data_IF_797038356094
#
_entry.id   IF_797038356094
#
_cell.length_a   1.000
_cell.length_b   1.000
_cell.length_c   1.000
_cell.angle_alpha   90.00
_cell.angle_beta   90.00
_cell.angle_gamma   90.00
#
_symmetry.space_group_name_H-M   'P 1'
#
loop_
_entity.id
_entity.type
_entity.pdbx_description
1 polymer ?
#
# COMPACT_ATOMS: atom_id res chain seq x y z
N UNK A 1 -56.46 41.17 8.37
CA UNK A 1 -55.90 39.89 7.89
C UNK A 1 -54.84 40.74 6.36
N UNK A 2 -53.90 40.28 6.76
CA UNK A 2 -53.46 40.74 5.30
C UNK A 2 -52.96 39.13 4.38
N UNK A 3 -53.43 39.51 3.73
CA UNK A 3 -53.19 38.08 2.58
C UNK A 3 -51.88 38.42 1.53
N UNK A 4 -50.98 37.44 1.92
CA UNK A 4 -49.83 37.44 0.51
C UNK A 4 -49.98 36.53 0.04
N UNK A 5 -50.04 37.04 -1.37
CA UNK A 5 -50.21 36.59 -2.67
C UNK A 5 -48.58 35.73 -3.16
N UNK A 6 -48.27 34.56 -3.31
CA UNK A 6 -47.10 34.09 -3.83
C UNK A 6 -47.35 34.32 -5.07
N UNK A 7 -47.25 35.05 -6.60
CA UNK A 7 -47.40 34.66 -8.00
C UNK A 7 -45.85 34.43 -8.70
N UNK A 8 -45.52 33.15 -8.55
CA UNK A 8 -44.44 32.50 -9.35
C UNK A 8 -44.88 32.43 -10.58
N UNK A 9 -44.02 33.04 -11.56
CA UNK A 9 -44.37 33.20 -13.35
C UNK A 9 -44.00 31.26 -13.82
N UNK A 10 -44.67 30.83 -14.09
CA UNK A 10 -44.78 30.01 -15.02
C UNK A 10 -45.26 30.09 -16.43
N UNK A 11 -44.60 29.73 -17.39
CA UNK A 11 -45.00 29.81 -18.51
C UNK A 11 -46.36 28.82 -18.88
N UNK A 12 -47.25 29.57 -18.87
CA UNK A 12 -48.48 28.72 -19.93
C UNK A 12 -50.25 29.15 -19.19
N UNK A 13 -50.99 29.37 -20.14
CA UNK A 13 -52.00 30.05 -19.56
C UNK A 13 -53.20 29.16 -18.92
N UNK A 14 -52.73 29.32 -18.02
CA UNK A 14 -54.35 28.50 -16.89
C UNK A 14 -54.24 29.49 -15.08
N UNK A 15 -54.76 30.11 -15.13
CA UNK A 15 -55.12 31.37 -14.05
C UNK A 15 -55.85 29.91 -12.82
N UNK A 16 -54.73 29.54 -11.91
CA UNK A 16 -56.13 28.13 -10.86
C UNK A 16 -55.66 29.57 -9.79
N UNK A 17 -56.89 29.78 -9.01
CA UNK A 17 -57.11 30.39 -8.37
C UNK A 17 -57.42 29.77 -6.78
N UNK A 18 -56.38 29.57 -6.46
CA UNK A 18 -56.19 28.99 -5.57
C UNK A 18 -56.74 29.35 -3.72
N UNK A 19 -58.12 29.16 -3.31
CA UNK A 19 -58.72 29.43 -2.34
C UNK A 19 -57.78 29.74 -0.96
N UNK A 20 -58.60 30.23 -0.07
CA UNK A 20 -57.29 30.44 0.78
C UNK A 20 -56.85 28.97 2.28
N UNK A 21 -56.39 28.13 1.61
CA UNK A 21 -56.24 26.91 2.20
C UNK A 21 -54.74 27.74 3.39
N UNK A 22 -55.08 27.78 4.61
CA UNK A 22 -53.90 27.97 5.56
C UNK A 22 -52.95 26.91 5.57
N UNK A 23 -51.71 27.15 5.06
CA UNK A 23 -50.98 25.80 4.90
C UNK A 23 -49.64 26.12 6.26
N UNK A 24 -50.11 25.72 7.13
CA UNK A 24 -49.03 25.77 8.39
C UNK A 24 -47.96 25.11 8.26
N UNK A 25 -46.72 25.61 7.49
CA UNK A 25 -45.39 24.64 7.72
C UNK A 25 -44.80 24.60 8.91
N UNK A 26 -44.06 23.11 9.06
CA UNK A 26 -43.21 23.04 10.02
C UNK A 26 -42.26 23.08 9.57
N UNK A 27 -41.10 23.69 10.54
CA UNK A 27 -39.49 23.25 10.35
C UNK A 27 -38.87 23.34 11.79
N UNK A 28 -38.61 21.93 11.57
CA UNK A 28 -37.64 21.48 12.59
C UNK A 28 -36.30 21.11 12.85
N UNK A 29 -35.75 21.57 13.33
CA UNK A 29 -33.88 21.15 13.04
C UNK A 29 -33.52 21.85 14.58
N UNK A 30 -32.72 20.87 15.61
CA UNK A 30 -32.53 21.47 17.13
C UNK A 30 -31.42 22.57 16.61
N UNK A 31 -30.54 22.98 15.23
CA UNK A 31 -29.76 24.00 15.36
C UNK A 31 -30.32 25.34 14.63
N UNK A 32 -31.67 25.44 14.50
CA UNK A 32 -32.37 26.65 13.94
C UNK A 32 -32.76 27.40 15.01
N UNK A 33 -31.85 27.23 16.57
CA UNK A 33 -31.70 28.30 17.42
C UNK A 33 -30.55 29.42 16.83
N UNK A 34 -29.52 28.43 16.06
CA UNK A 34 -28.55 29.77 15.72
C UNK A 34 -28.71 30.20 14.54
N UNK A 35 -29.60 29.95 14.19
CA UNK A 35 -29.78 30.61 12.89
C UNK A 35 -31.42 31.45 12.22
N UNK A 36 -31.98 31.79 13.68
CA UNK A 36 -33.20 31.58 14.11
C UNK A 36 -33.44 33.61 13.25
N UNK A 37 -32.42 33.85 13.46
CA UNK A 37 -32.74 35.40 13.42
C UNK A 37 -32.83 35.66 11.89
N UNK A 38 -31.61 35.01 10.55
CA UNK A 38 -31.60 34.92 9.58
C UNK A 38 -33.07 33.90 9.02
N UNK A 39 -33.68 33.10 9.29
CA UNK A 39 -34.89 31.97 9.18
C UNK A 39 -36.27 33.50 9.12
N UNK A 40 -36.19 34.01 10.53
CA UNK A 40 -37.27 34.81 10.65
C UNK A 40 -37.50 35.97 9.44
N UNK A 41 -36.32 36.60 8.98
CA UNK A 41 -36.37 37.67 7.61
C UNK A 41 -36.93 36.77 6.83
N UNK A 42 -36.57 35.91 6.39
CA UNK A 42 -36.92 34.96 4.82
C UNK A 42 -38.24 34.39 5.44
N UNK A 43 -38.61 34.39 6.65
CA UNK A 43 -39.67 33.73 6.69
C UNK A 43 -41.04 35.28 6.45
N UNK A 44 -40.52 36.35 7.38
CA UNK A 44 -41.24 37.48 7.19
C UNK A 44 -41.58 37.85 5.21
N UNK A 45 -40.08 38.02 4.70
CA UNK A 45 -40.14 37.61 3.40
C UNK A 45 -41.19 37.46 2.52
N UNK A 46 -41.43 36.28 2.69
CA UNK A 46 -42.17 35.67 2.20
C UNK A 46 -43.88 35.90 2.64
N UNK A 47 -43.98 36.64 3.43
CA UNK A 47 -45.16 36.84 3.73
C UNK A 47 -45.66 36.03 4.91
N UNK A 48 -45.02 35.07 5.83
CA UNK A 48 -44.99 33.98 6.88
C UNK A 48 -45.31 34.87 7.87
N UNK A 49 -45.46 34.02 8.93
CA UNK A 49 -45.55 34.32 10.60
C UNK A 49 -44.87 33.66 11.27
N UNK A 50 -43.92 33.79 11.62
CA UNK A 50 -43.56 32.18 12.55
C UNK A 50 -44.13 32.34 14.06
N UNK A 51 -44.33 31.50 14.35
CA UNK A 51 -44.30 30.62 15.62
C UNK A 51 -43.45 29.90 16.13
N UNK A 52 -42.82 29.49 17.38
CA UNK A 52 -41.79 29.02 18.17
C UNK A 52 -42.63 28.31 19.25
N UNK A 53 -42.03 26.73 19.16
CA UNK A 53 -42.43 25.80 20.29
C UNK A 53 -41.18 25.67 20.60
N UNK A 54 -40.92 26.02 21.54
CA UNK A 54 -39.60 25.87 22.84
C UNK A 54 -39.87 24.38 23.33
N UNK A 55 -39.05 23.20 23.10
CA UNK A 55 -39.23 22.02 23.68
C UNK A 55 -37.77 21.68 24.51
N UNK A 56 -38.47 22.08 25.77
CA UNK A 56 -37.18 21.76 26.91
C UNK A 56 -36.68 20.32 27.27
N UNK A 57 -35.92 20.29 27.63
CA UNK A 57 -35.51 19.02 28.50
C UNK A 57 -34.45 18.48 29.51
N UNK A 58 -34.86 18.21 30.53
CA UNK A 58 -33.43 18.26 31.55
C UNK A 58 -31.76 17.51 31.07
N UNK A 59 -31.14 19.19 31.32
CA UNK A 59 -29.82 18.83 31.08
C UNK A 59 -29.16 17.86 31.22
N UNK A 60 -29.08 17.06 32.60
CA UNK A 60 -28.12 16.13 32.32
C UNK A 60 -28.84 14.72 31.35
N UNK A 61 -30.30 14.77 31.07
CA UNK A 61 -31.17 13.79 30.28
C UNK A 61 -30.31 14.20 28.43
N UNK A 62 -29.89 15.56 28.26
CA UNK A 62 -29.29 15.38 26.92
C UNK A 62 -28.04 15.15 27.38
N UNK A 63 -26.93 15.64 28.22
CA UNK A 63 -25.57 14.93 28.32
C UNK A 63 -25.34 13.67 27.61
N UNK A 64 -26.68 13.14 28.75
CA UNK A 64 -26.50 11.22 28.93
C UNK A 64 -26.46 10.79 27.52
N UNK A 65 -27.39 11.94 26.52
CA UNK A 65 -27.68 10.85 25.29
C UNK A 65 -26.91 11.73 24.52
N UNK A 66 -25.90 12.80 24.51
CA UNK A 66 -24.96 13.18 23.69
C UNK A 66 -23.80 11.91 24.06
N UNK A 67 -23.44 11.83 25.18
CA UNK A 67 -22.77 10.95 25.36
C UNK A 67 -22.44 9.68 25.03
N UNK A 68 -23.77 9.60 24.81
CA UNK A 68 -24.13 7.69 24.24
C UNK A 68 -23.50 7.51 22.40
N UNK A 69 -23.54 9.28 22.10
CA UNK A 69 -23.45 9.59 20.40
C UNK A 69 -21.96 9.81 20.51
N UNK A 70 -21.42 10.38 21.58
CA UNK A 70 -19.75 11.20 21.40
C UNK A 70 -19.20 10.47 22.20
N UNK A 71 -18.37 9.07 22.17
CA UNK A 71 -17.69 9.28 23.78
C UNK A 71 -16.57 10.13 24.39
N UNK A 72 -16.33 10.78 23.70
CA UNK A 72 -15.42 12.20 23.79
C UNK A 72 -15.73 13.23 24.55
N UNK A 73 -17.51 13.45 24.91
CA UNK A 73 -18.02 14.28 24.86
C UNK A 73 -18.00 14.44 26.66
N UNK A 74 -17.24 15.74 27.02
CA UNK A 74 -17.22 16.14 28.70
C UNK A 74 -18.73 16.01 29.21
N UNK A 75 -19.25 16.00 30.61
CA UNK A 75 -20.25 16.46 30.97
C UNK A 75 -20.39 18.20 30.90
N UNK A 76 -19.18 19.00 31.06
CA UNK A 76 -19.56 19.97 30.99
C UNK A 76 -19.43 20.93 29.67
N UNK A 77 -18.88 20.26 28.89
CA UNK A 77 -19.22 20.73 27.44
C UNK A 77 -20.81 19.87 26.97
N UNK A 78 -21.31 19.32 27.42
CA UNK A 78 -23.05 18.64 27.42
C UNK A 78 -23.27 19.60 27.55
N UNK A 79 -23.23 20.67 29.63
CA UNK A 79 -24.24 21.29 29.73
C UNK A 79 -23.76 22.98 29.43
N UNK A 80 -22.76 22.97 29.00
CA UNK A 80 -22.21 24.63 28.07
C UNK A 80 -23.20 24.80 26.64
N UNK A 81 -23.19 23.11 25.92
CA UNK A 81 -23.92 23.20 24.62
C UNK A 81 -25.55 23.49 24.97
N UNK A 82 -25.71 22.41 25.84
CA UNK A 82 -27.19 23.07 26.79
C UNK A 82 -27.98 24.23 26.95
N UNK A 83 -27.05 24.77 27.34
CA UNK A 83 -27.26 25.96 28.27
C UNK A 83 -27.22 27.00 27.15
N UNK A 84 -26.29 27.22 25.80
CA UNK A 84 -26.40 28.05 25.07
C UNK A 84 -27.72 28.19 23.88
N UNK A 85 -27.95 26.74 23.67
CA UNK A 85 -28.58 26.39 22.42
C UNK A 85 -30.10 26.68 23.38
N UNK A 86 -30.36 26.67 24.66
CA UNK A 86 -31.78 27.01 24.87
C UNK A 86 -31.99 28.29 25.11
N UNK A 87 -30.97 29.15 25.97
CA UNK A 87 -30.42 30.66 25.56
C UNK A 87 -30.95 31.55 24.03
N UNK A 88 -30.34 30.35 23.21
CA UNK A 88 -30.40 31.16 21.74
C UNK A 88 -31.54 31.02 20.52
N UNK A 89 -32.47 29.66 21.46
CA UNK A 89 -33.41 29.10 20.92
C UNK A 89 -34.78 29.98 21.26
N UNK A 90 -34.72 31.40 21.76
CA UNK A 90 -35.31 32.20 22.79
C UNK A 90 -35.14 33.80 21.92
N UNK A 91 -33.82 33.80 21.00
CA UNK A 91 -33.19 35.12 20.31
C UNK A 91 -34.54 35.70 19.61
N UNK A 92 -35.43 34.95 18.84
CA UNK A 92 -36.37 36.27 18.40
C UNK A 92 -37.87 35.70 19.10
N UNK A 93 -38.17 35.41 20.60
CA UNK A 93 -39.81 34.98 20.72
C UNK A 93 -40.02 36.39 21.86
N UNK A 94 -41.37 36.43 21.36
CA UNK A 94 -42.16 37.16 22.07
C UNK A 94 -43.15 36.20 23.01
N UNK A 95 -43.78 36.92 24.10
CA UNK A 95 -44.83 36.40 24.49
C UNK A 95 -46.13 35.83 23.49
N UNK A 96 -46.27 36.57 22.36
CA UNK A 96 -47.41 35.94 21.50
C UNK A 96 -47.04 35.42 20.54
N UNK A 97 -45.53 35.02 20.41
CA UNK A 97 -45.39 34.45 19.02
C UNK A 97 -44.64 33.09 19.58
N UNK A 98 -44.48 32.79 21.31
CA UNK A 98 -43.45 31.67 21.62
C UNK A 98 -44.94 31.01 23.06
N UNK A 99 -44.40 29.58 22.13
CA UNK A 99 -44.77 28.73 23.93
C UNK A 99 -43.60 27.94 24.04
N UNK A 100 -44.11 27.73 25.79
CA UNK A 100 -42.99 26.79 26.24
C UNK A 100 -43.36 25.68 26.45
N UNK A 101 -42.68 24.54 25.97
CA UNK A 101 -42.90 22.84 27.16
C UNK A 101 -42.47 22.05 27.56
N UNK A 102 -42.14 21.46 28.51
CA UNK A 102 -41.44 20.50 28.70
C UNK A 102 -41.53 19.22 27.69
N UNK A 103 -40.50 18.23 27.39
CA UNK A 103 -40.64 17.02 27.02
C UNK A 103 -41.74 16.46 27.69
N UNK A 104 -41.50 16.25 28.98
CA UNK A 104 -42.00 15.92 29.70
C UNK A 104 -43.69 15.49 30.26
N UNK A 105 -44.23 17.19 30.12
CA UNK A 105 -45.36 17.49 30.10
C UNK A 105 -46.22 17.28 29.06
N UNK A 106 -45.63 17.32 27.73
CA UNK A 106 -45.92 17.00 26.30
C UNK A 106 -46.42 15.52 26.29
N UNK A 107 -45.63 14.58 27.04
CA UNK A 107 -45.69 12.99 26.73
C UNK A 107 -46.63 13.08 27.96
N UNK A 108 -46.83 13.58 28.75
CA UNK A 108 -47.71 13.06 30.14
C UNK A 108 -49.58 13.26 29.37
N UNK A 109 -49.32 14.28 28.90
CA UNK A 109 -50.56 14.88 28.07
C UNK A 109 -50.83 15.25 26.79
N UNK A 110 -50.60 14.71 25.59
CA UNK A 110 -50.42 15.41 24.14
C UNK A 110 -51.67 16.03 24.07
N UNK A 111 -52.58 15.65 24.21
CA UNK A 111 -54.00 16.05 23.52
C UNK A 111 -54.43 17.50 24.52
N UNK A 112 -53.99 17.97 25.81
CA UNK A 112 -54.72 18.74 26.38
C UNK A 112 -53.08 19.84 26.12
N UNK A 113 -52.24 19.37 25.80
CA UNK A 113 -51.14 20.50 25.45
C UNK A 113 -51.02 20.80 24.11
N UNK A 114 -51.79 19.89 23.22
CA UNK A 114 -51.96 20.78 21.92
C UNK A 114 -52.85 21.96 21.60
N UNK A 115 -54.02 21.67 22.64
CA UNK A 115 -55.03 22.25 22.77
C UNK A 115 -54.95 23.94 23.48
N UNK A 116 -53.55 23.44 24.39
CA UNK A 116 -53.05 24.90 25.14
C UNK A 116 -52.25 25.43 24.20
N UNK A 117 -51.86 24.82 23.30
CA UNK A 117 -50.63 25.32 22.36
C UNK A 117 -51.39 26.03 21.12
N UNK A 118 -52.43 25.30 20.85
CA UNK A 118 -53.04 26.15 19.64
C UNK A 118 -53.98 27.18 19.95
N UNK A 119 -54.37 27.45 21.21
CA UNK A 119 -55.09 28.31 21.59
C UNK A 119 -53.93 29.44 22.12
N UNK A 120 -53.04 29.92 22.87
CA UNK A 120 -51.93 30.58 22.73
C UNK A 120 -51.19 31.14 21.47
N UNK A 121 -51.31 30.10 20.84
CA UNK A 121 -49.93 30.71 19.71
C UNK A 121 -51.16 30.92 18.47
N UNK A 122 -52.01 31.02 18.46
CA UNK A 122 -53.09 31.41 17.66
C UNK A 122 -53.11 30.36 16.40
N UNK A 123 -53.16 29.50 16.81
CA UNK A 123 -52.58 28.51 15.54
C UNK A 123 -54.13 27.19 15.27
N UNK A 124 -54.95 27.14 14.08
CA UNK A 124 -55.83 26.22 14.26
C UNK A 124 -55.03 25.30 13.17
N UNK A 125 -55.53 23.89 14.13
CA UNK A 125 -55.13 22.32 13.52
C UNK A 125 -55.74 21.96 12.79
N UNK A 126 -55.23 21.36 11.89
CA UNK A 126 -55.91 20.62 10.87
C UNK A 126 -56.75 19.34 11.01
N UNK A 127 -56.24 19.09 11.61
CA UNK A 127 -57.22 17.82 13.12
C UNK A 127 -57.24 18.14 14.20
N UNK A 128 -58.16 18.46 14.88
CA UNK A 128 -58.71 18.81 16.28
C UNK A 128 -57.72 17.66 17.11
N UNK A 129 -56.68 17.77 18.19
CA UNK A 129 -56.19 17.67 19.24
C UNK A 129 -56.94 16.18 19.40
N UNK A 130 -58.09 16.42 20.01
CA UNK A 130 -58.92 15.43 20.85
C UNK A 130 -59.27 13.94 19.49
N UNK A 131 -59.51 14.60 18.29
CA UNK A 131 -60.04 13.70 17.29
C UNK A 131 -58.18 13.17 16.94
N UNK A 132 -57.56 13.22 16.80
CA UNK A 132 -56.22 12.91 16.74
C UNK A 132 -55.87 12.11 18.09
N UNK A 133 -56.17 11.82 19.54
CA UNK A 133 -55.45 11.78 20.41
C UNK A 133 -54.87 10.35 20.03
N UNK A 134 -55.80 9.16 19.51
CA UNK A 134 -55.65 7.55 19.52
C UNK A 134 -54.15 7.41 18.76
N UNK A 135 -54.33 8.16 17.44
CA UNK A 135 -53.02 8.07 16.48
C UNK A 135 -51.94 8.92 17.61
N UNK A 136 -52.03 9.64 18.55
CA UNK A 136 -51.02 10.58 18.84
C UNK A 136 -50.92 9.37 20.23
N UNK A 137 -51.35 9.21 20.46
CA UNK A 137 -50.83 7.56 21.77
C UNK A 137 -50.21 6.46 21.01
N UNK A 138 -50.64 6.02 19.87
CA UNK A 138 -50.29 5.05 19.26
C UNK A 138 -48.66 5.63 18.61
N UNK A 139 -48.44 7.00 17.95
CA UNK A 139 -47.08 7.25 18.00
C UNK A 139 -46.43 7.81 18.73
N UNK A 140 -46.55 8.04 19.83
CA UNK A 140 -45.76 8.54 21.22
C UNK A 140 -45.38 7.51 21.96
N UNK A 141 -43.97 7.20 21.82
CA UNK A 141 -43.06 6.08 22.47
C UNK A 141 -43.61 6.46 24.09
N UNK A 142 -43.90 6.22 25.52
CA UNK A 142 -43.83 6.55 26.38
C UNK A 142 -42.29 6.21 27.27
N UNK A 143 -41.77 5.36 26.60
CA UNK A 143 -40.60 4.59 27.10
C UNK A 143 -39.53 5.94 26.74
N UNK A 144 -39.27 6.37 25.67
CA UNK A 144 -38.61 7.32 25.48
C UNK A 144 -38.46 8.36 26.51
N UNK A 145 -39.37 8.47 27.45
CA UNK A 145 -38.74 9.34 28.98
C UNK A 145 -37.70 8.35 29.93
N UNK A 146 -36.60 8.57 29.42
CA UNK A 146 -35.49 7.56 30.38
C UNK A 146 -35.27 8.53 31.34
N UNK A 147 -34.67 7.58 32.35
CA UNK A 147 -35.20 7.65 33.63
C UNK A 147 -34.33 8.67 34.48
N UNK A 148 -34.33 9.61 35.36
CA UNK A 148 -33.76 10.82 36.05
C UNK A 148 -32.20 10.02 36.45
N UNK A 149 -31.36 11.33 36.02
CA UNK A 149 -30.07 11.65 37.07
C UNK A 149 -30.91 12.70 38.35
N UNK A 150 -31.38 12.21 39.59
CA UNK A 150 -31.50 12.75 40.40
C UNK A 150 -30.11 13.15 40.89
N UNK A 151 -29.60 14.54 40.97
CA UNK A 151 -28.30 15.41 41.29
C UNK A 151 -28.47 16.65 40.75
N UNK A 152 -27.49 17.73 41.70
CA UNK A 152 -27.69 18.85 41.09
C UNK A 152 -26.52 18.55 40.27
N UNK A 153 -26.08 19.52 39.18
CA UNK A 153 -24.82 20.00 38.88
C UNK A 153 -24.26 19.70 39.58
N UNK A 154 -23.12 19.08 39.57
CA UNK A 154 -21.80 19.44 40.85
C UNK A 154 -20.76 19.87 39.87
N UNK A 155 -20.68 20.75 39.08
CA UNK A 155 -19.75 21.92 38.72
C UNK A 155 -20.20 23.37 38.96
N UNK A 156 -19.71 24.09 40.14
CA UNK A 156 -20.19 25.40 40.16
C UNK A 156 -18.71 26.16 39.57
N UNK A 157 -19.11 27.17 38.92
CA UNK A 157 -20.29 28.02 39.30
C UNK A 157 -21.23 27.72 38.43
N UNK A 158 -20.86 26.96 37.16
CA UNK A 158 -22.06 26.15 36.03
C UNK A 158 -23.77 25.74 36.51
N UNK A 159 -23.37 25.13 37.50
CA UNK A 159 -24.38 24.62 38.15
C UNK A 159 -25.68 25.06 39.02
N UNK A 160 -24.82 26.27 39.27
CA UNK A 160 -26.09 26.99 39.40
C UNK A 160 -26.92 28.05 38.57
N UNK A 161 -25.96 28.42 37.21
CA UNK A 161 -26.68 28.92 36.43
C UNK A 161 -27.52 28.14 35.84
N UNK A 162 -27.26 26.77 35.28
CA UNK A 162 -28.04 25.70 35.07
C UNK A 162 -29.16 25.74 35.49
N UNK A 163 -29.08 25.48 36.81
CA UNK A 163 -30.35 25.49 37.77
C UNK A 163 -31.46 26.63 37.76
N UNK A 164 -31.05 27.61 37.76
CA UNK A 164 -31.32 29.20 37.62
C UNK A 164 -32.52 28.79 36.06
N UNK A 165 -31.74 28.65 35.38
CA UNK A 165 -32.17 28.52 33.82
C UNK A 165 -33.50 27.40 33.96
N UNK A 166 -33.25 26.35 34.27
CA UNK A 166 -34.35 24.74 34.57
C UNK A 166 -35.55 25.48 35.09
N UNK A 167 -35.21 26.20 36.44
CA UNK A 167 -36.51 26.82 37.02
C UNK A 167 -37.03 27.75 36.79
N UNK A 168 -36.44 28.74 35.53
CA UNK A 168 -37.47 29.68 34.50
C UNK A 168 -37.90 29.14 33.71
N UNK A 169 -37.40 28.10 33.09
CA UNK A 169 -38.63 27.20 32.26
C UNK A 169 -39.19 25.97 32.54
N UNK A 170 -39.43 25.72 34.19
CA UNK A 170 -40.12 25.12 34.75
C UNK A 170 -41.45 25.88 34.95
N UNK A 171 -41.26 27.37 35.72
CA UNK A 171 -42.41 28.34 35.81
C UNK A 171 -42.91 28.71 34.88
N UNK A 172 -42.06 28.44 33.18
CA UNK A 172 -42.69 29.30 32.23
C UNK A 172 -43.33 27.53 31.75
N UNK A 173 -43.34 26.39 31.98
CA UNK A 173 -43.95 25.30 31.50
C UNK A 173 -45.37 25.43 31.09
N UNK A 174 -46.06 25.18 29.51
CA UNK A 174 -47.03 25.08 29.20
C UNK A 174 -47.89 26.43 28.96
N UNK A 175 -46.82 27.68 29.48
CA UNK A 175 -47.41 29.37 29.33
C UNK A 175 -46.01 29.65 27.90
N UNK A 176 -46.51 31.26 27.85
CA UNK A 176 -45.46 31.88 27.18
C UNK A 176 -44.91 32.54 28.17
N UNK A 177 -43.86 32.70 27.23
CA UNK A 177 -42.70 33.79 28.37
C UNK A 177 -43.22 34.98 28.49
N UNK A 178 -42.93 35.74 29.74
CA UNK A 178 -43.26 36.46 30.53
C UNK A 178 -41.83 37.20 31.10
N UNK A 179 -41.99 38.51 31.02
CA UNK A 179 -40.97 39.62 31.51
C UNK A 179 -39.88 39.00 32.56
N UNK A 180 -40.23 38.31 33.43
CA UNK A 180 -39.55 37.41 34.57
C UNK A 180 -38.37 36.81 33.78
N UNK A 181 -39.21 35.49 32.84
CA UNK A 181 -38.31 34.77 32.11
C UNK A 181 -37.54 35.54 31.18
N UNK A 182 -37.49 36.68 30.21
CA UNK A 182 -37.03 37.09 29.33
C UNK A 182 -35.57 37.74 30.35
N UNK A 183 -35.93 38.09 31.53
CA UNK A 183 -35.21 38.89 32.32
C UNK A 183 -34.17 37.61 33.21
N UNK A 184 -34.69 36.08 32.94
CA UNK A 184 -33.71 35.38 33.55
C UNK A 184 -32.79 34.64 32.45
N UNK A 185 -33.21 34.49 31.12
CA UNK A 185 -32.60 34.70 30.10
C UNK A 185 -31.83 35.72 29.63
N UNK A 186 -31.63 36.61 29.85
CA UNK A 186 -30.74 38.14 29.88
C UNK A 186 -29.73 37.73 30.43
N UNK A 187 -29.81 37.82 31.60
CA UNK A 187 -28.64 36.93 32.69
C UNK A 187 -28.40 35.75 32.63
N UNK A 188 -28.93 34.79 32.29
CA UNK A 188 -28.04 33.74 31.63
C UNK A 188 -27.43 34.08 30.35
N UNK A 189 -27.32 34.90 29.76
CA UNK A 189 -27.02 34.74 28.23
C UNK A 189 -25.24 36.27 28.52
N UNK A 190 -25.95 37.05 29.36
CA UNK A 190 -24.97 37.82 30.02
C UNK A 190 -23.83 36.73 30.97
N UNK A 191 -24.22 35.96 31.35
CA UNK A 191 -23.20 35.01 32.13
C UNK A 191 -22.31 34.30 31.36
N UNK A 192 -23.05 33.70 30.06
CA UNK A 192 -22.43 33.00 28.82
C UNK A 192 -21.36 34.00 28.74
N UNK A 193 -21.62 35.03 27.88
CA UNK A 193 -21.08 35.98 26.94
C UNK A 193 -19.80 36.02 27.83
N UNK A 194 -19.91 36.81 29.35
CA UNK A 194 -18.61 36.74 30.41
C UNK A 194 -17.78 35.45 30.62
N UNK A 195 -18.09 34.45 30.35
CA UNK A 195 -17.34 32.83 30.10
C UNK A 195 -16.55 32.77 28.75
N UNK A 196 -17.69 33.01 27.99
CA UNK A 196 -16.81 33.33 26.77
C UNK A 196 -15.66 34.07 26.56
N UNK A 197 -15.83 35.39 27.01
CA UNK A 197 -15.30 36.60 26.82
C UNK A 197 -13.72 36.39 27.78
N UNK A 198 -13.87 35.85 29.00
CA UNK A 198 -12.35 34.75 30.01
C UNK A 198 -11.96 33.23 29.46
N UNK A 199 -12.60 32.74 28.70
CA UNK A 199 -12.18 31.79 27.91
C UNK A 199 -11.79 31.97 26.58
N UNK A 200 -11.85 33.08 25.92
CA UNK A 200 -11.50 33.68 24.55
C UNK A 200 -9.92 33.99 24.78
N UNK A 201 -9.72 34.69 26.42
CA UNK A 201 -8.33 35.24 26.06
C UNK A 201 -7.10 34.01 26.90
N UNK A 202 -8.04 33.14 27.37
CA UNK A 202 -7.28 31.72 28.09
C UNK A 202 -7.27 30.33 26.91
N UNK A 203 -7.99 30.74 25.89
CA UNK A 203 -8.01 29.59 24.74
C UNK A 203 -7.10 30.09 23.47
N UNK A 204 -6.92 31.37 23.24
CA UNK A 204 -6.11 32.28 21.91
C UNK A 204 -5.03 31.85 21.99
N UNK A 205 -4.44 31.56 22.94
CA UNK A 205 -2.83 31.81 24.09
C UNK A 205 -2.33 30.10 23.80
N UNK A 206 -2.91 29.47 24.31
CA UNK A 206 -2.31 28.49 24.63
C UNK A 206 -2.65 27.60 23.46
N UNK A 207 -3.39 26.97 23.35
CA UNK A 207 -4.48 26.37 21.96
C UNK A 207 -3.53 26.61 20.76
N UNK A 208 -3.31 28.23 20.19
CA UNK A 208 -2.68 28.49 19.28
C UNK A 208 -1.34 27.62 19.28
N UNK A 209 -0.43 27.77 20.19
CA UNK A 209 1.23 26.97 20.65
C UNK A 209 0.43 25.84 20.48
N UNK A 210 -0.19 25.07 21.12
CA UNK A 210 -0.43 23.47 21.61
C UNK A 210 -0.62 23.21 19.95
N UNK A 211 -1.48 23.87 19.10
CA UNK A 211 -2.22 23.60 17.81
C UNK A 211 -0.72 23.33 16.79
N UNK A 212 -0.36 24.49 16.86
CA UNK A 212 1.34 25.04 15.95
C UNK A 212 2.51 23.81 16.70
N UNK A 213 2.90 23.37 17.80
CA UNK A 213 3.58 22.43 18.19
C UNK A 213 2.96 21.05 17.78
N UNK A 214 1.95 20.55 17.87
CA UNK A 214 1.34 19.51 17.55
C UNK A 214 1.64 19.32 15.81
N UNK A 215 1.41 20.71 14.90
CA UNK A 215 1.18 20.70 13.80
C UNK A 215 2.92 20.40 13.08
N UNK A 216 4.00 20.85 14.05
CA UNK A 216 5.31 20.43 13.85
C UNK A 216 5.61 19.01 14.20
N UNK A 217 5.27 18.55 14.82
CA UNK A 217 5.57 16.97 15.36
C UNK A 217 4.66 16.38 14.37
N UNK A 218 3.87 16.76 13.89
CA UNK A 218 3.04 15.96 12.72
C UNK A 218 3.83 15.70 11.42
N UNK A 219 4.76 16.95 11.15
CA UNK A 219 5.84 17.33 9.97
C UNK A 219 6.56 16.58 10.33
N UNK A 220 7.72 16.62 10.91
CA UNK A 220 8.73 15.98 12.04
C UNK A 220 8.11 15.07 11.39
N UNK A 221 7.22 14.14 12.07
CA UNK A 221 7.08 12.39 12.01
C UNK A 221 6.63 12.27 10.61
N UNK A 222 6.19 12.69 9.42
CA UNK A 222 6.32 12.44 7.94
C UNK A 222 7.04 12.85 7.37
N UNK A 223 8.08 13.58 7.70
CA UNK A 223 9.41 13.51 6.94
C UNK A 223 10.29 12.70 7.54
N UNK A 224 10.70 12.03 8.75
CA UNK A 224 11.23 10.92 9.45
C UNK A 224 10.96 10.12 8.57
N UNK A 225 9.18 10.14 8.30
CA UNK A 225 8.78 8.58 7.79
C UNK A 225 9.28 8.74 6.24
N UNK A 226 9.14 9.65 5.27
CA UNK A 226 9.61 10.14 4.00
C UNK A 226 10.93 9.37 3.99
N UNK A 227 11.83 10.27 5.03
CA UNK A 227 13.49 9.55 5.27
C UNK A 227 13.77 7.89 5.39
N UNK A 228 12.78 7.57 5.94
CA UNK A 228 12.84 6.12 6.64
C UNK A 228 12.33 5.07 5.06
N UNK A 229 11.52 5.67 4.31
CA UNK A 229 10.90 4.93 3.36
C UNK A 229 12.17 4.76 2.21
N UNK A 230 12.86 6.05 1.77
CA UNK A 230 13.82 5.93 0.96
C UNK A 230 14.99 5.13 1.46
N UNK A 231 15.61 5.19 2.63
CA UNK A 231 16.58 4.04 3.18
C UNK A 231 16.43 2.73 2.68
N UNK A 232 14.79 2.53 3.28
CA UNK A 232 14.63 1.17 2.60
C UNK A 232 14.61 0.94 1.41
N UNK A 233 14.08 1.78 0.37
CA UNK A 233 13.70 1.38 -0.75
C UNK A 233 15.75 1.57 -1.57
N UNK A 234 16.61 2.10 -1.21
CA UNK A 234 18.03 2.14 -1.15
C UNK A 234 17.96 0.77 -0.86
N UNK A 235 18.45 0.23 0.74
CA UNK A 235 18.26 -0.81 0.99
C UNK A 235 17.96 -2.50 0.25
N UNK A 236 16.63 -2.17 -0.36
CA UNK A 236 16.16 -3.39 -1.22
C UNK A 236 16.92 -3.14 -2.27
N UNK A 237 17.09 -2.25 -3.20
CA UNK A 237 18.13 -2.27 -4.27
C UNK A 237 19.46 -2.72 -4.08
N UNK A 238 19.93 -2.61 -3.08
CA UNK A 238 21.26 -2.82 -2.99
C UNK A 238 21.77 -4.22 -2.74
N UNK A 239 20.44 -4.77 -2.03
CA UNK A 239 19.96 -6.69 -1.99
C UNK A 239 19.89 -7.35 -3.46
N UNK A 240 19.24 -6.20 -4.27
CA UNK A 240 18.93 -7.01 -5.63
C UNK A 240 20.32 -6.92 -6.04
N UNK A 241 20.98 -5.65 -6.07
CA UNK A 241 22.37 -5.94 -6.72
C UNK A 241 23.15 -7.02 -6.40
N UNK A 242 22.96 -7.34 -5.14
CA UNK A 242 23.80 -8.15 -4.49
C UNK A 242 23.42 -9.59 -4.65
N UNK A 243 22.68 -9.80 -5.13
CA UNK A 243 22.16 -11.15 -5.72
C UNK A 243 22.54 -11.02 -7.18
N UNK A 244 22.65 -9.94 -8.14
CA UNK A 244 23.07 -10.12 -9.05
C UNK A 244 24.42 -10.16 -9.62
N UNK A 245 25.20 -9.70 -8.12
CA UNK A 245 26.98 -10.12 -8.25
C UNK A 245 26.62 -11.41 -7.74
N UNK A 246 26.17 -11.98 -6.70
CA UNK A 246 26.30 -13.72 -6.42
C UNK A 246 26.10 -14.38 -7.82
N UNK A 247 25.12 -14.22 -8.89
CA UNK A 247 24.99 -15.23 -10.19
C UNK A 247 25.94 -15.36 -10.81
N UNK A 248 26.39 -14.19 -10.78
CA UNK A 248 27.66 -13.64 -11.74
C UNK A 248 28.63 -14.53 -11.19
N UNK A 249 29.26 -14.19 -10.14
CA UNK A 249 30.03 -14.64 -9.58
C UNK A 249 29.95 -16.69 -10.03
N UNK A 250 28.73 -16.50 -9.63
CA UNK A 250 28.02 -18.83 -9.78
C UNK A 250 28.70 -18.79 -11.09
N UNK A 251 28.33 -18.05 -11.73
CA UNK A 251 28.63 -18.05 -13.61
C UNK A 251 29.90 -18.13 -14.15
N UNK A 252 30.48 -17.60 -13.28
CA UNK A 252 32.11 -17.36 -13.40
C UNK A 252 32.79 -18.54 -13.29
N UNK A 253 32.50 -19.17 -11.41
CA UNK A 253 33.17 -20.22 -10.79
C UNK A 253 32.48 -21.44 -12.17
N UNK A 254 31.46 -21.49 -12.52
CA UNK A 254 31.11 -22.20 -13.65
C UNK A 254 31.90 -22.93 -14.83
N UNK A 255 32.18 -21.59 -15.22
CA UNK A 255 32.92 -21.50 -16.58
C UNK A 255 34.33 -21.66 -16.21
N UNK A 256 34.63 -21.23 -14.96
CA UNK A 256 36.53 -21.35 -14.73
C UNK A 256 36.55 -22.64 -14.63
N UNK A 257 35.35 -23.34 -13.82
CA UNK A 257 35.37 -25.30 -13.82
C UNK A 257 35.53 -26.32 -14.77
N UNK A 258 34.66 -25.51 -15.97
CA UNK A 258 34.69 -26.39 -17.47
C UNK A 258 36.47 -25.85 -18.10
N UNK A 259 36.85 -24.91 -17.73
CA UNK A 259 37.91 -24.48 -18.58
C UNK A 259 39.10 -25.25 -18.40
N UNK A 260 39.36 -25.26 -16.63
CA UNK A 260 40.04 -25.90 -15.64
C UNK A 260 40.04 -27.87 -16.25
N UNK A 261 38.90 -27.88 -16.45
CA UNK A 261 39.01 -29.69 -17.32
C UNK A 261 39.16 -29.88 -18.58
N UNK A 262 38.58 -28.74 -19.26
CA UNK A 262 39.70 -29.07 -20.49
C UNK A 262 40.88 -28.81 -20.90
N UNK A 263 41.45 -28.31 -19.88
CA UNK A 263 42.70 -28.05 -20.21
C UNK A 263 43.14 -28.97 -19.48
N UNK A 264 43.04 -29.66 -18.66
CA UNK A 264 43.54 -30.85 -18.48
C UNK A 264 43.39 -32.29 -19.23
N UNK A 265 42.24 -32.13 -19.78
CA UNK A 265 41.81 -33.64 -20.62
C UNK A 265 43.07 -32.80 -21.92
N UNK A 266 43.40 -31.70 -22.64
CA UNK A 266 43.85 -31.34 -23.56
C UNK A 266 45.57 -31.85 -22.85
N UNK A 267 45.77 -31.38 -21.35
CA UNK A 267 47.14 -31.87 -21.64
C UNK A 267 47.18 -33.70 -21.20
N UNK A 268 46.23 -34.14 -20.79
CA UNK A 268 46.26 -35.66 -20.86
C UNK A 268 46.30 -36.26 -21.94
N UNK A 269 46.01 -35.87 -22.92
CA UNK A 269 46.09 -36.10 -24.66
C UNK A 269 47.41 -35.80 -24.78
N UNK A 270 47.98 -33.75 -24.66
CA UNK A 270 49.75 -34.06 -24.70
C UNK A 270 50.40 -34.90 -24.47
N UNK A 271 50.43 -35.35 -23.57
CA UNK A 271 51.13 -36.08 -23.07
C UNK A 271 51.27 -37.72 -23.63
N UNK A 272 50.06 -38.07 -23.81
CA UNK A 272 49.83 -39.59 -24.10
C UNK A 272 50.67 -39.52 -25.80
N UNK A 273 50.16 -38.78 -26.43
CA UNK A 273 50.56 -38.06 -27.31
C UNK A 273 51.87 -38.25 -27.72
N UNK A 274 52.85 -37.87 -26.50
CA UNK A 274 54.03 -37.35 -26.96
C UNK A 274 54.58 -38.82 -26.06
N UNK A 275 54.14 -39.76 -25.19
CA UNK A 275 54.75 -40.96 -24.57
C UNK A 275 54.37 -41.77 -25.97
N UNK A 276 53.58 -42.09 -26.93
CA UNK A 276 53.61 -42.89 -28.21
C UNK A 276 54.33 -42.32 -28.94
N UNK A 277 55.06 -41.02 -29.94
CA UNK A 277 55.68 -40.60 -30.36
C UNK A 277 56.83 -40.57 -29.68
N UNK A 278 57.15 -41.42 -28.44
CA UNK A 278 58.56 -41.79 -27.94
C UNK A 278 58.61 -42.97 -28.77
N UNK A 279 57.63 -43.72 -28.08
CA UNK A 279 57.70 -45.66 -28.48
C UNK A 279 57.73 -45.89 -29.66
N UNK A 280 56.94 -45.04 -30.85
CA UNK A 280 56.98 -45.04 -32.36
C UNK A 280 58.73 -44.68 -32.69
N UNK A 281 59.32 -43.79 -32.37
CA UNK A 281 60.38 -43.24 -32.43
C UNK A 281 61.34 -44.61 -32.01
N UNK A 282 61.86 -45.00 -30.97
CA UNK A 282 62.10 -46.25 -30.32
C UNK A 282 62.20 -47.57 -31.65
N UNK A 283 60.45 -47.48 -31.79
CA UNK A 283 60.74 -48.82 -32.43
C UNK A 283 60.73 -48.92 -34.09
N UNK A 284 61.41 -47.29 -34.49
CA UNK A 284 61.58 -46.59 -35.83
C UNK A 284 63.28 -46.99 -35.57
N UNK A 285 63.91 -46.83 -34.46
CA UNK A 285 65.43 -46.68 -33.75
C UNK A 285 65.77 -48.55 -34.03
N UNK A 286 64.80 -49.26 -33.76
CA UNK A 286 65.47 -50.54 -33.54
C UNK A 286 65.14 -50.56 -35.08
N UNK A 287 63.92 -50.87 -36.28
CA UNK A 287 63.74 -50.98 -37.30
C UNK A 287 65.05 -50.97 -38.15
N UNK A 288 65.61 -49.45 -38.12
CA UNK A 288 66.79 -49.11 -38.41
C UNK A 288 67.74 -49.86 -38.30
N UNK A 289 68.32 -50.10 -37.00
CA UNK A 289 69.24 -50.55 -36.24
C UNK A 289 69.27 -52.29 -37.40
N UNK A 290 68.44 -52.85 -37.44
CA UNK A 290 67.80 -53.96 -37.74
C UNK A 290 68.23 -54.26 -39.41
N UNK A 291 68.33 -53.02 -40.01
CA UNK A 291 68.24 -52.70 -41.38
C UNK A 291 69.87 -52.32 -41.82
N UNK A 292 70.23 -51.58 -40.91
CA UNK A 292 72.35 -51.51 -41.20
C UNK A 292 72.51 -53.04 -40.65
N UNK A 293 72.09 -53.82 -40.06
CA UNK A 293 72.94 -54.98 -39.86
C UNK A 293 72.40 -55.87 -40.89
N UNK A 294 71.54 -56.00 -41.17
CA UNK A 294 70.64 -56.89 -42.67
C UNK A 294 71.71 -56.41 -43.88
N UNK A 295 71.95 -55.28 -43.96
CA UNK A 295 72.92 -54.15 -45.21
C UNK A 295 74.39 -55.14 -45.12
N UNK A 296 75.22 -55.08 -43.39
CA UNK A 296 76.09 -55.64 -43.08
C UNK A 296 76.45 -57.17 -43.48
N UNK A 297 75.29 -58.00 -43.36
CA UNK A 297 75.01 -58.96 -43.73
C UNK A 297 75.52 -59.15 -45.11
N UNK A 298 74.71 -58.33 -45.65
CA UNK A 298 74.31 -58.80 -47.38
C UNK A 298 75.95 -58.18 -48.00
N UNK A 299 76.68 -57.42 -47.32
CA UNK A 299 78.42 -57.01 -47.64
C UNK A 299 78.86 -58.26 -47.38
N UNK A 300 78.66 -59.07 -46.64
CA UNK A 300 79.62 -60.03 -46.09
C UNK A 300 79.41 -61.53 -46.86
N UNK A 301 77.66 -61.50 -47.89
CA UNK A 301 77.81 -61.87 -48.57
C UNK A 301 78.19 -62.05 -49.93
N UNK A 302 78.08 -60.70 -50.60
CA UNK A 302 79.06 -60.32 -51.62
C UNK A 302 80.54 -60.59 -51.30
N UNK A 303 81.28 -60.33 -50.22
CA UNK A 303 82.45 -60.35 -49.94
C UNK A 303 83.20 -62.19 -50.12
N UNK A 304 82.22 -62.57 -49.64
CA UNK A 304 82.53 -64.35 -50.05
C UNK A 304 82.16 -65.00 -51.11
N UNK A 305 80.80 -64.38 -51.93
CA UNK A 305 80.97 -64.61 -53.52
C UNK A 305 82.23 -64.16 -54.05
N UNK A 306 82.25 -62.83 -53.85
CA UNK A 306 83.67 -62.56 -54.76
C UNK A 306 84.93 -63.10 -54.55
N UNK A 307 85.32 -63.61 -52.72
CA UNK A 307 86.25 -64.45 -53.20
C UNK A 307 86.55 -66.21 -53.54
N UNK A 308 85.31 -66.23 -53.12
CA UNK A 308 84.75 -67.79 -53.73
C UNK A 308 85.13 -67.95 -55.29
N UNK A 309 84.54 -66.79 -56.02
CA UNK A 309 84.75 -66.72 -57.64
C UNK A 309 86.26 -66.83 -57.54
N UNK A 310 87.21 -65.14 -57.04
CA UNK A 310 88.53 -65.61 -57.00
C UNK A 310 89.08 -66.78 -56.69
N UNK A 311 89.02 -67.42 -55.74
CA UNK A 311 88.96 -68.93 -55.87
C UNK A 311 88.77 -70.08 -57.18
N UNK A 312 87.78 -69.68 -57.49
CA UNK A 312 86.93 -70.36 -58.99
C UNK A 312 88.38 -70.22 -59.96
N UNK A 313 88.20 -68.66 -60.27
CA UNK A 313 89.22 -68.46 -61.53
C UNK A 313 90.71 -68.80 -61.28
N UNK A 314 91.02 -69.15 -60.06
CA UNK A 314 92.44 -69.26 -59.73
C UNK A 314 92.33 -70.72 -60.02
N UNK A 315 91.78 -71.51 -59.66
CA UNK A 315 91.90 -73.27 -59.93
C UNK A 315 91.40 -73.42 -61.63
N UNK A 316 90.65 -72.29 -62.06
CA UNK A 316 90.79 -73.00 -63.48
C UNK A 316 92.49 -72.50 -64.37
N UNK A 317 92.54 -71.17 -64.08
CA UNK A 317 94.06 -71.04 -64.76
C UNK A 317 94.61 -72.02 -64.33
N UNK A 318 95.17 -72.78 -62.81
CA UNK A 318 95.71 -73.65 -62.53
C UNK A 318 95.25 -75.11 -63.10
N UNK A 319 94.77 -75.15 -63.58
CA UNK A 319 94.10 -76.34 -64.42
C UNK A 319 94.50 -76.41 -65.88
N UNK A 320 94.03 -74.95 -66.72
CA UNK A 320 94.70 -74.87 -67.92
C UNK A 320 96.10 -74.89 -68.03
N UNK A 321 96.94 -74.51 -66.93
CA UNK A 321 98.57 -74.46 -67.39
C UNK A 321 98.77 -75.39 -67.42
N UNK A 322 97.94 -76.59 -66.42
CA UNK A 322 98.69 -77.95 -66.22
C UNK A 322 98.48 -78.89 -67.49
N UNK A 323 97.01 -78.64 -68.21
CA UNK A 323 96.68 -79.22 -69.57
C UNK A 323 97.78 -78.73 -70.47
N UNK A 324 98.09 -77.54 -70.78
CA UNK A 324 99.06 -76.47 -71.44
C UNK A 324 100.48 -77.87 -71.47
N UNK A 325 101.02 -77.73 -70.45
CA UNK A 325 102.31 -78.10 -69.52
C UNK A 325 102.26 -79.78 -70.11
N UNK A 326 100.87 -80.44 -70.12
CA UNK A 326 100.68 -81.60 -70.77
C UNK A 326 100.64 -82.27 -72.12
N UNK A 327 100.31 -81.37 -72.73
CA UNK A 327 100.24 -81.03 -73.94
C UNK A 327 101.49 -80.58 -74.71
N UNK A 328 102.55 -79.66 -74.44
CA UNK A 328 103.51 -79.44 -74.29
C UNK A 328 104.46 -80.90 -74.00
N UNK A 329 104.47 -81.35 -73.06
CA UNK A 329 104.83 -82.37 -72.94
C UNK A 329 104.86 -83.88 -74.42
N UNK A 330 103.92 -83.61 -74.76
CA UNK A 330 103.04 -84.62 -75.73
C UNK A 330 103.42 -84.42 -77.17
N UNK A 331 103.98 -83.10 -77.23
CA UNK A 331 104.02 -82.57 -78.35
C UNK A 331 105.99 -82.77 -78.53
N UNK A 332 106.29 -82.46 -77.44
CA UNK A 332 107.99 -82.62 -77.21
C UNK A 332 108.07 -84.13 -77.59
N UNK A 333 107.16 -85.67 -76.57
CA UNK A 333 107.76 -86.51 -77.58
C UNK A 333 107.24 -87.22 -78.77
N UNK A 334 106.12 -86.02 -79.14
CA UNK A 334 106.27 -86.66 -80.83
C UNK A 334 107.11 -86.01 -81.92
N UNK A 335 108.00 -85.15 -81.09
CA UNK A 335 108.68 -84.32 -82.07
C UNK A 335 110.52 -85.40 -81.52
N UNK A 336 110.63 -85.87 -80.33
CA UNK A 336 111.82 -86.77 -80.52
C UNK A 336 111.33 -88.10 -81.50
N UNK A 337 110.18 -88.62 -81.55
CA UNK A 337 109.90 -89.86 -82.08
C UNK A 337 110.02 -89.44 -83.73
N UNK A 338 109.56 -88.30 -84.13
CA UNK A 338 110.00 -88.09 -85.35
C UNK A 338 111.16 -87.82 -86.23
N UNK A 339 112.09 -86.79 -85.32
CA UNK A 339 113.82 -87.11 -85.61
C UNK A 339 114.58 -88.29 -85.95
N UNK A 340 113.91 -89.00 -85.15
CA UNK A 340 114.74 -90.77 -84.70
C UNK A 340 114.59 -91.09 -86.87
N UNK A 341 113.95 -90.84 -87.53
CA UNK A 341 114.16 -91.42 -88.76
C UNK A 341 114.64 -90.63 -89.81
N UNK A 342 115.36 -89.52 -89.43
CA UNK A 342 116.12 -89.11 -90.32
C UNK A 342 117.84 -89.10 -90.39
N UNK A 343 118.50 -89.94 -89.36
CA UNK A 343 119.72 -90.12 -89.37
C UNK A 343 120.17 -91.65 -90.33
N UNK A 344 119.68 -91.94 -91.02
CA UNK A 344 119.85 -92.95 -92.09
C UNK A 344 120.24 -92.30 -93.68
N UNK A 345 121.17 -91.89 -93.90
CA UNK A 345 122.12 -92.15 -95.15
C UNK A 345 123.39 -91.07 -94.83
#
# INVERSE_FOLDING_TARGET
LRIGFLIIPIISNTCIVIRPICVIFRLKDPRLCRTLPLWVDVLEACGGRARYINIFREPMEVVSSLQVRNASFSTVDGLLAWLAHVIDSFACATPENTFILSSRSFLKDPVSTLKKLGQRINIQWPIPPYDAAERLHEFLDSSLVHHRPVGSVPYPPLGGEVERIVDCLKTSDLESPNATFFACLENGKEWLDELRALFECVIKNPLASLNAERMSAIARAEELLGAYQQTEQERLSALEALKHVEQECDTVASQAEEYHRAYQDTEQARLSATAQAEENLKAYQQTEQERVSALDAIKRVEYERDAAAAQARAYLDAYQESELKRLNSLCQRLYRLATFKWMKK
#
